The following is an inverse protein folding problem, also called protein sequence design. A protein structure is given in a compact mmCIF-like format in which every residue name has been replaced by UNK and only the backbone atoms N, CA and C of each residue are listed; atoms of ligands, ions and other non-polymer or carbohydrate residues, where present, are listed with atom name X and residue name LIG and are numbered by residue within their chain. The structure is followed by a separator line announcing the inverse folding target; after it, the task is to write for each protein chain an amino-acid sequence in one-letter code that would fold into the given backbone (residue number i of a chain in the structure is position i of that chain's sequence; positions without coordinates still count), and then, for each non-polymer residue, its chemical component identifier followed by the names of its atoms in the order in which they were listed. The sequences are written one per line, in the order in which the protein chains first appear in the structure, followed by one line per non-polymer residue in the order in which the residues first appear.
data_IF_821253761324
#
_entry.id   IF_821253761324
#
_cell.length_a   1.000
_cell.length_b   1.000
_cell.length_c   1.000
_cell.angle_alpha   90.00
_cell.angle_beta   90.00
_cell.angle_gamma   90.00
#
_symmetry.space_group_name_H-M   'P 1'
#
loop_
_entity.id
_entity.type
_entity.pdbx_description
1 polymer ?
#
# COMPACT_ATOMS: atom_id res chain seq x y z
N UNK A 1 -10.53 15.99 -25.97
CA UNK A 1 -9.50 16.19 -24.85
C UNK A 1 -8.90 15.34 -24.17
N UNK A 2 -7.86 14.65 -24.52
CA UNK A 2 -7.53 13.27 -23.84
C UNK A 2 -6.62 13.37 -22.40
N UNK A 3 -7.79 13.33 -21.36
CA UNK A 3 -7.67 13.90 -20.19
C UNK A 3 -6.95 12.82 -19.40
N UNK A 4 -5.29 12.47 -19.99
CA UNK A 4 -4.49 11.36 -19.36
C UNK A 4 -3.94 11.93 -17.61
N UNK A 5 -4.61 11.07 -16.97
CA UNK A 5 -4.27 11.28 -16.06
C UNK A 5 -2.68 11.24 -15.48
N UNK A 6 -1.94 12.01 -14.97
CA UNK A 6 -0.45 11.86 -15.04
C UNK A 6 -0.79 11.03 -13.15
N UNK A 7 0.38 10.13 -12.76
CA UNK A 7 0.53 9.76 -11.39
C UNK A 7 2.11 9.78 -11.11
N UNK A 8 1.98 10.14 -10.07
CA UNK A 8 3.62 9.91 -9.36
C UNK A 8 4.02 9.63 -8.57
N UNK A 9 5.15 8.99 -8.78
CA UNK A 9 5.84 7.74 -7.62
C UNK A 9 7.03 8.98 -6.73
N UNK A 10 6.74 8.59 -5.88
CA UNK A 10 8.35 9.16 -5.06
C UNK A 10 9.25 7.82 -4.80
N UNK A 11 10.67 8.18 -5.28
CA UNK A 11 11.39 7.06 -4.83
C UNK A 11 12.39 7.62 -3.38
N UNK A 12 12.27 6.79 -2.40
CA UNK A 12 12.73 7.52 -0.71
C UNK A 12 13.76 6.44 -0.46
N UNK A 13 14.98 6.99 0.53
CA UNK A 13 15.61 6.12 1.32
C UNK A 13 14.71 6.44 2.15
N UNK A 14 14.58 4.95 2.94
CA UNK A 14 13.82 4.80 4.61
C UNK A 14 14.94 4.20 5.07
N UNK A 15 15.45 4.73 6.65
CA UNK A 15 15.69 4.19 7.59
C UNK A 15 14.38 3.81 8.70
N UNK A 16 13.79 2.09 9.04
CA UNK A 16 12.88 1.80 8.96
C UNK A 16 13.02 1.33 10.69
N UNK A 17 14.57 1.72 11.49
CA UNK A 17 14.68 1.53 12.82
C UNK A 17 14.51 0.11 12.82
N UNK A 18 13.96 0.19 14.05
CA UNK A 18 13.22 -1.82 14.61
C UNK A 18 11.63 -1.93 14.17
N UNK A 19 11.81 -2.88 13.02
CA UNK A 19 10.37 -3.13 12.19
C UNK A 19 9.82 -4.81 13.23
N UNK A 20 8.46 -3.87 13.35
CA UNK A 20 8.00 -4.81 13.66
C UNK A 20 6.66 -5.76 12.35
N UNK A 21 6.83 -7.25 12.43
CA UNK A 21 6.48 -7.76 11.30
C UNK A 21 5.17 -8.25 11.59
N UNK A 22 4.05 -7.78 10.48
CA UNK A 22 3.03 -7.45 10.47
C UNK A 22 2.06 -7.83 9.69
N UNK A 23 1.34 -8.78 9.38
CA UNK A 23 0.39 -9.85 8.73
C UNK A 23 -0.26 -8.29 7.82
N UNK A 24 -0.68 -8.90 6.37
CA UNK A 24 -1.25 -7.90 5.50
C UNK A 24 -2.84 -7.78 5.89
N UNK A 25 -3.50 -6.95 6.13
CA UNK A 25 -5.01 -6.66 6.59
C UNK A 25 -5.19 -6.67 8.63
N UNK A 26 -3.61 -6.73 8.83
CA UNK A 26 -3.84 -6.41 10.72
C UNK A 26 -4.51 -4.52 10.46
N UNK A 27 -5.43 -5.06 11.82
CA UNK A 27 -6.46 -4.12 12.11
C UNK A 27 -5.53 -2.65 13.22
N UNK A 28 -4.17 -3.08 13.06
CA UNK A 28 -3.34 -2.32 14.08
C UNK A 28 -3.02 -0.77 13.23
N UNK A 29 -3.15 0.24 14.27
CA UNK A 29 -3.33 1.33 13.48
C UNK A 29 -2.11 2.05 14.40
N UNK A 30 -1.26 1.51 15.36
CA UNK A 30 -0.08 2.02 15.81
C UNK A 30 1.18 0.73 16.53
N UNK A 31 2.20 1.10 16.68
CA UNK A 31 2.91 0.10 16.84
C UNK A 31 2.56 -1.02 17.81
N UNK A 32 2.95 -1.71 18.29
CA UNK A 32 2.31 -2.74 19.30
C UNK A 32 2.99 -2.75 20.29
N UNK A 33 3.95 -2.14 20.25
CA UNK A 33 4.82 -1.99 21.65
C UNK A 33 6.00 -0.30 21.22
N UNK A 34 6.11 0.24 22.31
CA UNK A 34 7.34 1.58 21.97
C UNK A 34 8.26 1.20 21.31
N UNK A 35 9.25 0.19 21.24
CA UNK A 35 10.19 -0.40 20.84
C UNK A 35 10.08 -0.47 19.27
N UNK A 36 9.25 -0.54 18.72
CA UNK A 36 8.39 -0.72 17.60
C UNK A 36 8.55 0.80 16.47
N UNK A 37 9.38 0.88 15.31
CA UNK A 37 9.21 2.18 14.59
C UNK A 37 8.68 2.04 13.77
N UNK A 38 8.35 1.19 12.90
CA UNK A 38 7.71 0.90 11.49
C UNK A 38 6.84 -0.50 11.93
N UNK A 39 6.17 -1.23 10.48
CA UNK A 39 5.71 -2.46 10.57
C UNK A 39 6.41 -2.67 9.23
N UNK A 40 6.97 -4.25 9.20
CA UNK A 40 7.03 -5.02 7.98
C UNK A 40 6.22 -5.70 7.51
N UNK A 41 6.06 -7.11 6.53
CA UNK A 41 6.10 -8.13 6.10
C UNK A 41 6.96 -9.01 5.93
N UNK A 42 8.23 -8.73 5.97
CA UNK A 42 9.29 -9.87 6.77
C UNK A 42 10.78 -8.78 7.27
N UNK A 43 11.45 -9.83 7.69
CA UNK A 43 12.72 -8.84 8.75
C UNK A 43 13.37 -9.14 7.41
N UNK A 44 13.85 -10.13 6.09
CA UNK A 44 14.81 -10.26 5.23
C UNK A 44 14.29 -9.82 3.91
N UNK A 45 13.32 -9.98 3.12
CA UNK A 45 13.20 -9.01 1.98
C UNK A 45 11.69 -8.30 2.03
N UNK A 46 11.19 -7.01 2.76
CA UNK A 46 10.59 -6.60 3.17
C UNK A 46 10.05 -6.26 1.41
N UNK A 47 8.61 -5.96 1.18
CA UNK A 47 7.62 -5.81 0.13
C UNK A 47 7.19 -4.53 0.59
N UNK A 48 6.94 -4.22 1.78
CA UNK A 48 5.81 -3.03 2.21
C UNK A 48 6.39 -2.76 3.89
N UNK A 49 6.04 -1.86 3.94
CA UNK A 49 6.41 -0.46 5.30
C UNK A 49 5.20 -0.08 5.44
N UNK A 50 4.98 -0.35 7.01
CA UNK A 50 4.20 0.93 7.61
C UNK A 50 4.89 1.81 8.39
N UNK A 51 4.13 3.03 8.41
CA UNK A 51 5.27 4.36 9.21
C UNK A 51 3.67 4.59 9.54
N UNK A 52 3.90 4.41 11.00
CA UNK A 52 2.86 5.21 11.85
C UNK A 52 2.73 6.85 11.91
N UNK A 53 1.83 7.34 12.42
CA UNK A 53 2.08 8.87 13.20
C UNK A 53 2.52 8.43 13.68
N UNK A 54 2.28 7.91 15.30
CA UNK A 54 2.94 8.15 16.55
C UNK A 54 4.41 7.42 16.06
N UNK A 55 5.07 6.93 15.06
CA UNK A 55 6.71 6.88 15.07
C UNK A 55 7.48 8.25 14.91
N UNK A 56 7.78 8.90 15.65
CA UNK A 56 7.88 10.07 15.99
C UNK A 56 9.71 10.59 15.09
N UNK A 57 9.99 9.39 14.46
CA UNK A 57 11.55 9.08 13.98
C UNK A 57 11.86 8.37 13.29
N UNK A 58 11.05 7.93 12.62
CA UNK A 58 11.27 7.58 10.63
C UNK A 58 11.77 8.47 10.13
N UNK A 59 12.93 8.27 9.54
CA UNK A 59 13.47 9.18 8.86
C UNK A 59 13.24 8.58 7.32
N UNK A 60 12.17 9.22 6.57
CA UNK A 60 11.90 9.15 5.12
C UNK A 60 12.15 10.23 4.56
N UNK A 61 13.71 9.69 3.90
CA UNK A 61 14.36 11.11 2.64
C UNK A 61 13.98 11.00 1.29
N UNK A 62 12.52 11.80 0.82
CA UNK A 62 12.28 11.28 -0.44
C UNK A 62 13.63 11.66 -1.82
N UNK A 63 14.25 11.02 -2.56
CA UNK A 63 15.25 11.18 -3.58
C UNK A 63 14.63 11.60 -4.64
N UNK A 64 13.73 11.18 -5.40
CA UNK A 64 13.56 11.57 -6.46
C UNK A 64 11.60 11.13 -6.80
N UNK A 65 11.47 12.19 -7.75
CA UNK A 65 9.84 12.03 -8.02
C UNK A 65 9.48 11.50 -9.62
N UNK A 66 9.00 10.55 -10.15
CA UNK A 66 8.59 9.88 -11.38
C UNK A 66 7.55 10.01 -11.62
N UNK A 67 7.34 10.91 -12.18
CA UNK A 67 6.19 10.95 -12.97
C UNK A 67 5.89 10.30 -14.30
N UNK A 68 4.57 10.04 -14.57
CA UNK A 68 4.42 9.02 -15.69
C UNK A 68 2.82 8.91 -16.21
N UNK A 69 2.79 9.48 -17.01
CA UNK A 69 1.03 8.92 -17.80
C UNK A 69 0.34 6.80 -17.71
N UNK A 70 -0.24 6.92 -17.30
CA UNK A 70 -0.66 5.34 -17.77
C UNK A 70 -1.28 4.67 -19.02
N UNK A 71 -0.59 4.31 -19.98
CA UNK A 71 -0.73 3.90 -20.69
C UNK A 71 -2.41 3.04 -21.33
N UNK A 72 -2.56 2.61 -20.00
CA UNK A 72 -3.52 1.59 -19.94
C UNK A 72 -4.11 1.33 -18.67
N UNK A 73 -5.46 1.61 -18.53
CA UNK A 73 -6.30 1.00 -17.53
C UNK A 73 -5.92 0.01 -16.81
N UNK A 74 -4.48 -0.39 -15.85
CA UNK A 74 -4.51 -1.34 -15.03
C UNK A 74 -6.24 -1.47 -14.40
N UNK A 75 -7.03 -2.71 -14.89
CA UNK A 75 -8.24 -3.02 -14.15
C UNK A 75 -7.03 -4.07 -12.88
N UNK A 76 -7.50 -3.45 -12.03
CA UNK A 76 -6.85 -4.36 -11.14
C UNK A 76 -8.06 -5.63 -11.09
N UNK A 77 -7.10 -6.85 -11.45
CA UNK A 77 -8.16 -7.90 -11.03
C UNK A 77 -8.67 -7.37 -9.98
N UNK A 78 -10.06 -7.53 -10.34
CA UNK A 78 -11.07 -7.76 -8.98
C UNK A 78 -10.72 -8.72 -7.86
N UNK A 79 -10.54 -8.21 -6.49
CA UNK A 79 -10.76 -9.53 -5.62
C UNK A 79 -11.78 -10.33 -6.00
N UNK A 80 -11.43 -11.90 -6.14
CA UNK A 80 -12.41 -13.20 -6.10
C UNK A 80 -13.96 -12.84 -5.96
N UNK A 81 -13.93 -12.34 -4.72
CA UNK A 81 -15.31 -11.75 -3.90
C UNK A 81 -16.26 -10.77 -4.55
N UNK A 82 -15.48 -9.95 -5.36
CA UNK A 82 -16.28 -8.79 -6.60
C UNK A 82 -16.97 -9.22 -7.20
N UNK A 83 -16.07 -10.01 -8.11
CA UNK A 83 -16.92 -10.65 -9.26
C UNK A 83 -18.47 -11.68 -8.84
N UNK A 84 -18.26 -12.87 -7.72
CA UNK A 84 -19.01 -13.13 -7.18
C UNK A 84 -20.35 -12.19 -7.04
N UNK A 85 -20.53 -11.22 -6.69
CA UNK A 85 -21.43 -10.30 -5.91
C UNK A 85 -22.21 -9.63 -7.71
N UNK A 86 -21.37 -9.39 -8.84
CA UNK A 86 -21.83 -8.59 -10.04
C UNK A 86 -22.72 -10.11 -10.67
N UNK A 87 -22.49 -11.13 -10.66
CA UNK A 87 -22.85 -12.68 -11.35
C UNK A 87 -24.23 -12.61 -10.45
N UNK A 88 -24.17 -12.75 -9.40
CA UNK A 88 -25.46 -12.71 -8.69
C UNK A 88 -26.56 -12.16 -8.52
N UNK A 89 -26.59 -10.52 -8.78
CA UNK A 89 -27.34 -9.35 -9.61
C UNK A 89 -27.97 -9.55 -10.62
N UNK A 90 -27.26 -10.43 -11.02
CA UNK A 90 -27.33 -10.50 -12.67
C UNK A 90 -28.57 -11.71 -12.68
N UNK A 91 -28.33 -12.77 -12.06
CA UNK A 91 -28.46 -14.07 -12.04
C UNK A 91 -30.23 -13.25 -11.47
N UNK A 92 -31.00 -12.76 -10.67
CA UNK A 92 -31.81 -12.38 -9.64
C UNK A 92 -32.53 -11.47 -10.14
N UNK A 93 -32.42 -10.92 -12.00
CA UNK A 93 -33.12 -10.08 -12.58
C UNK A 93 -33.86 -10.44 -13.82
N UNK A 94 -33.87 -12.03 -13.78
CA UNK A 94 -34.36 -12.76 -15.04
C UNK A 94 -35.68 -13.67 -14.21
#
# INVERSE_FOLDING_TARGET
MNDQQTAHLLLCVLWPGFPEIIDAGSPQSQPGSPLFRSGTDSSENPTWHVIWESSARTEILPLYMVSFRSTQLCKRPGSPHEEASIQKKARLSM
#
